data_IF_701479825733
#
_entry.id   IF_701479825733
#
_cell.length_a   1.000
_cell.length_b   1.000
_cell.length_c   1.000
_cell.angle_alpha   90.00
_cell.angle_beta   90.00
_cell.angle_gamma   90.00
#
_symmetry.space_group_name_H-M   'P 1'
#
loop_
_entity.id
_entity.type
_entity.pdbx_description
1 polymer ?
#
# COMPACT_ATOMS: atom_id res chain seq x y z
N UNK A 1 20.14 11.79 2.74
CA UNK A 1 19.13 10.55 2.77
C UNK A 1 19.13 10.04 4.51
N UNK A 2 17.98 9.86 4.75
CA UNK A 2 17.21 9.46 6.21
C UNK A 2 16.42 8.23 6.05
N UNK A 3 16.83 7.32 6.77
CA UNK A 3 15.54 6.45 6.71
C UNK A 3 14.71 6.21 8.15
N UNK A 4 13.20 6.42 7.67
CA UNK A 4 12.04 6.77 8.30
C UNK A 4 11.66 5.72 8.99
N UNK A 5 11.38 4.13 8.37
CA UNK A 5 11.11 3.30 8.75
C UNK A 5 11.34 3.05 10.42
N UNK A 6 10.20 3.01 11.12
CA UNK A 6 10.09 2.15 12.90
C UNK A 6 9.12 0.91 12.90
N UNK A 7 9.83 -0.14 13.26
CA UNK A 7 9.18 -1.36 13.51
C UNK A 7 8.64 -1.23 14.23
N UNK A 8 8.81 -0.50 15.65
CA UNK A 8 7.04 -0.78 16.15
C UNK A 8 6.11 -0.26 15.90
N UNK A 9 6.31 1.31 15.03
CA UNK A 9 5.14 2.21 14.45
C UNK A 9 4.20 1.64 13.36
N UNK A 10 5.19 0.51 12.38
CA UNK A 10 4.75 -0.22 11.54
C UNK A 10 4.06 -1.47 12.13
N UNK A 11 4.17 -1.80 13.41
CA UNK A 11 3.04 -3.13 14.15
C UNK A 11 1.83 -2.52 14.62
N UNK A 12 2.15 -1.37 15.25
CA UNK A 12 1.00 -0.50 15.19
C UNK A 12 0.01 0.31 14.22
N UNK A 13 0.39 1.06 13.40
CA UNK A 13 0.09 0.77 12.18
C UNK A 13 -0.74 -0.04 11.53
N UNK A 14 -0.06 -1.65 11.28
CA UNK A 14 -0.90 -3.00 10.87
C UNK A 14 -1.92 -3.48 11.45
N UNK A 15 -1.83 -3.07 13.16
CA UNK A 15 -3.16 -3.31 13.75
C UNK A 15 -4.17 -2.58 14.13
N UNK A 16 -3.83 -1.43 13.67
CA UNK A 16 -5.22 -0.45 13.24
C UNK A 16 -5.87 -0.79 11.89
N UNK A 17 -5.02 -1.24 10.79
CA UNK A 17 -5.73 -1.35 9.50
C UNK A 17 -5.76 -3.13 9.72
N UNK A 18 -6.44 -3.85 10.88
CA UNK A 18 -6.60 -4.94 10.78
C UNK A 18 -7.75 -5.58 10.02
N UNK A 19 -8.36 -4.18 9.36
CA UNK A 19 -9.86 -4.63 8.10
C UNK A 19 -9.28 -5.03 6.90
N UNK A 20 -8.04 -4.80 5.79
CA UNK A 20 -7.26 -5.54 5.26
C UNK A 20 -6.20 -6.26 5.30
N UNK A 21 -5.70 -6.29 4.01
CA UNK A 21 -4.55 -7.97 4.51
C UNK A 21 -3.38 -6.71 4.78
N UNK A 22 -2.25 -7.93 6.00
CA UNK A 22 -0.72 -6.99 6.65
C UNK A 22 -0.05 -6.41 5.46
N UNK A 23 0.19 -7.16 4.47
CA UNK A 23 0.93 -6.45 3.55
C UNK A 23 0.56 -5.00 2.63
N UNK A 24 -1.07 -4.92 2.64
CA UNK A 24 -1.48 -3.89 1.77
C UNK A 24 -1.51 -2.80 3.15
N UNK A 25 -1.77 -3.21 4.47
CA UNK A 25 -1.94 -2.09 5.59
C UNK A 25 0.11 -1.71 5.64
N UNK A 26 0.88 -2.30 5.30
CA UNK A 26 2.37 -2.33 5.50
C UNK A 26 2.71 -1.57 4.20
N UNK A 27 2.22 -2.01 2.86
CA UNK A 27 1.88 -0.83 1.99
C UNK A 27 1.68 0.40 2.18
N UNK A 28 0.91 0.86 2.64
CA UNK A 28 -0.18 2.32 3.04
C UNK A 28 1.17 2.80 4.06
N UNK A 29 1.50 2.40 5.13
CA UNK A 29 3.02 2.86 5.62
C UNK A 29 3.88 3.04 5.22
N UNK A 30 4.51 2.54 4.23
CA UNK A 30 5.53 2.56 3.26
C UNK A 30 5.82 3.44 2.27
N UNK A 31 4.23 3.71 1.64
CA UNK A 31 4.03 4.71 0.95
C UNK A 31 3.61 5.98 1.48
N UNK A 32 3.47 5.95 2.85
CA UNK A 32 2.97 7.45 3.56
C UNK A 32 4.41 7.96 4.11
N UNK A 33 5.65 6.95 4.12
CA UNK A 33 6.85 7.17 4.16
C UNK A 33 7.60 7.66 3.14
N UNK A 34 7.49 7.68 1.95
CA UNK A 34 7.89 8.13 1.05
C UNK A 34 7.51 9.21 0.68
N UNK A 35 6.11 9.23 0.92
CA UNK A 35 5.34 9.94 0.44
C UNK A 35 5.58 11.68 1.39
N UNK A 36 5.50 11.37 2.43
CA UNK A 36 6.03 13.05 3.77
C UNK A 36 7.34 13.29 2.99
N UNK A 37 7.71 12.61 2.06
CA UNK A 37 9.61 12.96 1.52
C UNK A 37 9.11 13.77 0.40
N UNK A 38 9.18 15.38 0.16
CA UNK A 38 8.92 16.20 -0.76
C UNK A 38 10.33 15.96 -1.53
N UNK A 39 11.34 15.61 -1.38
CA UNK A 39 12.77 15.69 -1.88
C UNK A 39 12.67 13.83 -2.69
N UNK A 40 11.81 13.31 -2.63
CA UNK A 40 11.48 11.76 -2.83
C UNK A 40 10.47 11.74 -3.82
N UNK A 41 9.03 12.84 -3.70
CA UNK A 41 7.90 11.99 -4.39
C UNK A 41 7.28 13.57 -4.45
N UNK A 42 7.40 14.21 -6.02
CA UNK A 42 7.00 15.76 -6.05
C UNK A 42 5.14 15.23 -5.76
N UNK A 43 4.27 16.47 -5.68
CA UNK A 43 2.85 16.50 -5.88
C UNK A 43 2.19 15.89 -6.58
N UNK A 44 1.02 14.97 -6.31
CA UNK A 44 0.46 13.69 -7.00
C UNK A 44 1.36 12.84 -7.46
N UNK A 45 2.69 13.01 -7.57
CA UNK A 45 3.47 11.98 -8.09
C UNK A 45 3.86 10.32 -7.19
N UNK A 46 4.53 9.61 -7.94
CA UNK A 46 5.00 8.89 -7.14
C UNK A 46 3.83 7.19 -7.76
N UNK A 47 4.54 5.99 -7.39
CA UNK A 47 3.80 4.68 -7.06
C UNK A 47 4.15 3.64 -6.17
N UNK A 48 3.53 2.84 -5.53
CA UNK A 48 4.05 1.81 -5.29
C UNK A 48 2.78 0.57 -5.28
N UNK A 49 3.36 -0.39 -4.82
CA UNK A 49 2.59 -1.66 -5.09
C UNK A 49 2.98 -2.73 -4.18
N UNK A 50 2.06 -4.03 -4.24
CA UNK A 50 2.08 -5.04 -3.50
C UNK A 50 1.71 -5.89 -4.05
N UNK A 51 2.21 -7.19 -4.04
CA UNK A 51 1.93 -8.58 -4.82
C UNK A 51 1.17 -9.56 -3.39
N UNK A 52 -0.05 -9.92 -3.80
CA UNK A 52 -0.79 -10.56 -2.73
C UNK A 52 -1.73 -11.63 -3.35
N UNK A 53 -2.19 -13.26 -2.44
CA UNK A 53 -2.83 -13.79 -2.83
C UNK A 53 -4.17 -13.70 -1.93
N UNK A 54 -5.56 -13.27 -2.93
CA UNK A 54 -6.49 -13.06 -3.08
C UNK A 54 -7.34 -13.90 -3.24
N UNK A 55 -8.20 -14.16 -2.24
CA UNK A 55 -9.41 -15.11 -2.32
C UNK A 55 -10.42 -14.15 -3.04
N UNK A 56 -11.51 -14.98 -4.57
CA UNK A 56 -12.14 -14.13 -4.52
C UNK A 56 -13.24 -14.29 -4.11
N UNK A 57 -14.54 -13.50 -4.28
CA UNK A 57 -15.85 -13.80 -4.12
C UNK A 57 -16.45 -15.61 -4.05
N UNK A 58 -15.95 -16.06 -5.16
CA UNK A 58 -16.17 -17.72 -5.60
C UNK A 58 -15.41 -18.77 -4.81
N UNK A 59 -14.27 -18.20 -4.04
CA UNK A 59 -13.61 -19.02 -3.00
C UNK A 59 -12.32 -19.26 -3.84
N UNK A 60 -11.82 -18.63 -5.24
CA UNK A 60 -10.50 -18.84 -6.04
C UNK A 60 -9.38 -17.80 -5.46
N UNK A 61 -8.36 -18.40 -5.10
CA UNK A 61 -7.44 -18.07 -4.73
C UNK A 61 -6.82 -17.29 -6.01
N UNK A 62 -6.24 -15.94 -6.14
CA UNK A 62 -5.67 -14.95 -7.43
C UNK A 62 -4.34 -14.36 -6.63
N UNK A 63 -3.56 -14.41 -7.59
CA UNK A 63 -2.01 -13.48 -7.97
C UNK A 63 -2.44 -12.32 -8.30
N UNK A 64 -2.93 -11.20 -7.01
CA UNK A 64 -3.34 -9.86 -7.54
C UNK A 64 -2.31 -8.95 -7.21
N UNK A 65 -1.87 -7.70 -7.91
CA UNK A 65 -1.03 -6.83 -7.57
C UNK A 65 -1.61 -5.50 -7.44
N UNK A 66 -1.84 -5.54 -6.23
CA UNK A 66 -2.24 -3.90 -5.75
C UNK A 66 -1.57 -2.48 -6.31
N UNK A 67 -1.80 -1.76 -6.65
CA UNK A 67 -1.11 -0.55 -7.08
C UNK A 67 -1.91 1.26 -7.07
N UNK A 68 -1.12 1.69 -6.43
CA UNK A 68 -1.47 3.10 -5.76
C UNK A 68 -2.76 3.83 -7.08
N UNK A 69 -3.71 4.07 -7.09
CA UNK A 69 -4.10 4.43 -7.68
C UNK A 69 -4.60 5.92 -8.07
N UNK A 70 -4.57 6.10 -9.45
CA UNK A 70 -5.20 7.97 -9.62
C UNK A 70 -5.77 8.61 -8.48
N UNK A 71 -5.33 9.79 -8.58
CA UNK A 71 -6.06 10.88 -7.41
C UNK A 71 -5.49 10.71 -6.23
N UNK A 72 -5.14 9.73 -5.68
CA UNK A 72 -4.58 9.57 -4.23
C UNK A 72 -2.91 10.18 -4.18
N UNK A 73 -2.70 10.98 -2.81
CA UNK A 73 -1.58 11.13 -2.51
C UNK A 73 -0.89 10.47 -1.55
N UNK A 74 0.50 9.87 -2.00
CA UNK A 74 1.06 9.22 -1.39
C UNK A 74 1.38 9.34 0.28
N UNK A 75 1.22 10.34 0.72
CA UNK A 75 1.24 10.76 1.75
C UNK A 75 0.63 10.67 3.03
N UNK A 76 -0.75 10.53 1.93
CA UNK A 76 -2.24 10.20 3.16
C UNK A 76 -2.65 8.97 2.36
N UNK A 77 -2.68 8.05 1.69
CA UNK A 77 -3.30 7.12 0.81
C UNK A 77 -3.81 6.04 1.95
N UNK A 78 -4.97 5.60 1.24
CA UNK A 78 -5.31 4.77 2.69
C UNK A 78 -5.22 2.98 1.95
N UNK A 79 -6.11 1.97 2.52
CA UNK A 79 -5.87 0.61 1.57
C UNK A 79 -6.57 1.10 0.25
N UNK A 80 -7.68 1.96 -0.08
CA UNK A 80 -8.47 1.69 -0.46
C UNK A 80 -8.41 2.88 -2.37
N UNK A 81 -6.85 3.16 -1.86
CA UNK A 81 -6.19 3.94 -2.45
C UNK A 81 -5.42 3.18 -3.66
N UNK A 82 -5.25 1.86 -3.18
CA UNK A 82 -4.61 0.67 -4.04
C UNK A 82 -5.45 -0.22 -4.93
N UNK A 83 -5.40 -0.06 -6.43
CA UNK A 83 -6.53 -1.27 -7.54
C UNK A 83 -5.97 -2.30 -7.62
N UNK A 84 -6.83 -3.39 -7.38
CA UNK A 84 -6.11 -4.43 -7.13
C UNK A 84 -5.84 -4.93 -8.61
N UNK A 85 -5.18 -5.42 -9.65
CA UNK A 85 -5.23 -6.15 -10.89
C UNK A 85 -4.97 -7.48 -10.69
N UNK A 86 -5.02 -8.78 -11.61
CA UNK A 86 -5.27 -10.13 -11.68
C UNK A 86 -3.52 -10.16 -12.35
N UNK A 87 -2.64 -10.37 -11.81
CA UNK A 87 -1.16 -10.70 -12.22
C UNK A 87 -0.92 -11.81 -13.14
N UNK A 88 -1.77 -12.09 -13.73
CA UNK A 88 -2.51 -13.59 -15.04
C UNK A 88 -3.55 -12.99 -15.88
N UNK A 89 -3.44 -13.38 -17.04
CA UNK A 89 -4.49 -13.08 -18.05
C UNK A 89 -5.96 -14.07 -17.97
#
# INVERSE_FOLDING_TARGET
MKNLFKEEECLNFVAEYAACPKELALRVYTSRLIGSNSSLVLHGGGNTSVKLSVENIVGEKNDVVFVKGSGWDMSTIEPEGFTGLNLHP
#
